data_IF_886513178186
#
_entry.id   IF_886513178186
#
_cell.length_a   1.000
_cell.length_b   1.000
_cell.length_c   1.000
_cell.angle_alpha   90.00
_cell.angle_beta   90.00
_cell.angle_gamma   90.00
#
_symmetry.space_group_name_H-M   'P 1'
#
loop_
_entity.id
_entity.type
_entity.pdbx_description
1 polymer ?
#
# COMPACT_ATOMS: atom_id res chain seq x y z
N UNK A 1 12.35 -14.30 2.15
CA UNK A 1 10.88 -14.88 1.87
C UNK A 1 10.55 -15.19 3.13
N UNK A 2 9.18 -14.42 3.53
CA UNK A 2 8.36 -14.88 4.79
C UNK A 2 6.82 -16.13 4.09
N UNK A 3 7.22 -16.99 5.12
CA UNK A 3 5.79 -17.94 4.82
C UNK A 3 5.17 -18.23 6.55
N UNK A 4 3.81 -17.72 6.04
CA UNK A 4 2.88 -17.42 7.59
C UNK A 4 1.96 -18.05 7.54
N UNK A 5 1.61 -19.30 6.80
CA UNK A 5 0.52 -20.66 6.84
C UNK A 5 1.13 -21.43 8.27
N UNK A 6 2.29 -22.19 8.21
CA UNK A 6 2.79 -22.69 9.61
C UNK A 6 3.18 -22.15 10.91
N UNK A 7 3.38 -20.63 11.05
CA UNK A 7 3.90 -19.72 11.54
C UNK A 7 3.87 -18.63 11.76
N UNK A 8 3.24 -17.44 12.87
CA UNK A 8 3.16 -16.36 12.77
C UNK A 8 4.49 -15.54 13.56
N UNK A 9 5.32 -14.67 13.13
CA UNK A 9 6.18 -13.84 14.30
C UNK A 9 5.50 -12.49 14.61
N UNK A 10 5.98 -12.30 15.96
CA UNK A 10 5.26 -10.93 16.04
C UNK A 10 5.47 -9.85 15.40
N UNK A 11 6.55 -9.95 14.75
CA UNK A 11 6.91 -8.91 13.61
C UNK A 11 5.88 -8.50 12.73
N UNK A 12 5.21 -10.42 12.08
CA UNK A 12 4.34 -10.30 10.74
C UNK A 12 3.39 -10.32 11.51
N UNK A 13 2.97 -10.49 12.64
CA UNK A 13 1.35 -9.98 12.94
C UNK A 13 1.16 -8.53 13.04
N UNK A 14 2.33 -7.91 13.60
CA UNK A 14 2.40 -6.27 13.64
C UNK A 14 2.14 -5.65 12.18
N UNK A 15 3.11 -6.33 10.97
CA UNK A 15 2.92 -6.20 9.77
C UNK A 15 1.36 -6.18 9.24
N UNK A 16 0.74 -7.34 9.14
CA UNK A 16 -0.09 -7.78 9.15
C UNK A 16 -1.35 -6.85 9.34
N UNK A 17 -1.53 -6.60 11.07
CA UNK A 17 -2.66 -6.40 11.65
C UNK A 17 -2.39 -4.97 12.01
N UNK A 18 -1.45 -4.17 12.07
CA UNK A 18 -0.98 -3.15 12.17
C UNK A 18 -1.11 -2.51 13.69
N UNK A 19 -2.21 -2.19 13.98
CA UNK A 19 -2.87 -1.33 15.63
C UNK A 19 -3.28 -2.55 16.64
N UNK A 20 -2.86 -2.12 17.46
CA UNK A 20 -3.97 -2.42 18.78
C UNK A 20 -5.53 -2.63 18.16
N UNK A 21 -5.26 -1.71 18.24
CA UNK A 21 -7.24 -1.60 18.09
C UNK A 21 -7.44 -2.79 16.93
N UNK A 22 -7.22 -3.19 16.03
CA UNK A 22 -7.17 -4.38 15.18
C UNK A 22 -7.12 -5.27 15.26
N UNK A 23 -5.78 -5.72 16.38
CA UNK A 23 -5.39 -6.94 16.88
C UNK A 23 -6.49 -7.34 17.69
N UNK A 24 -7.06 -6.41 18.39
CA UNK A 24 -8.32 -6.44 19.48
C UNK A 24 -9.47 -6.87 18.55
N UNK A 25 -10.01 -6.24 17.64
CA UNK A 25 -10.97 -6.47 17.07
C UNK A 25 -10.82 -7.60 16.26
N UNK A 26 -9.92 -8.21 15.86
CA UNK A 26 -9.47 -9.44 15.02
C UNK A 26 -9.42 -10.80 16.30
N UNK A 27 -9.06 -10.39 17.43
CA UNK A 27 -8.90 -11.49 18.33
C UNK A 27 -10.41 -11.81 19.02
N UNK A 28 -11.79 -10.51 18.97
CA UNK A 28 -12.63 -10.94 19.06
C UNK A 28 -13.78 -11.79 18.13
N UNK A 29 -13.31 -11.02 16.70
CA UNK A 29 -13.65 -12.46 15.62
C UNK A 29 -13.43 -13.09 15.30
N UNK A 30 -12.29 -13.74 16.09
CA UNK A 30 -11.25 -14.98 16.07
C UNK A 30 -11.76 -15.90 17.04
N UNK A 31 -12.25 -15.15 18.50
CA UNK A 31 -13.20 -15.94 20.15
C UNK A 31 -14.18 -16.34 19.15
N UNK A 32 -14.93 -15.80 18.32
CA UNK A 32 -16.47 -16.24 17.80
C UNK A 32 -16.54 -16.60 17.32
N UNK A 33 -15.34 -17.16 16.91
CA UNK A 33 -15.40 -18.80 15.83
C UNK A 33 -14.58 -19.97 16.72
N UNK A 34 -13.45 -19.34 17.34
CA UNK A 34 -12.87 -20.80 18.18
C UNK A 34 -12.68 -19.59 19.51
N UNK A 35 -13.20 -20.63 20.56
CA UNK A 35 -12.58 -19.68 21.76
C UNK A 35 -11.53 -19.61 22.05
N UNK A 36 -11.13 -18.35 22.71
CA UNK A 36 -9.79 -18.01 23.02
C UNK A 36 -9.63 -18.16 24.69
N UNK A 37 -9.17 -19.14 25.68
CA UNK A 37 -9.70 -18.90 27.45
C UNK A 37 -8.69 -17.85 27.63
N UNK A 38 -7.95 -17.50 26.93
CA UNK A 38 -7.02 -16.44 27.58
C UNK A 38 -7.25 -15.20 27.27
N UNK A 39 -7.79 -14.85 26.89
CA UNK A 39 -8.83 -13.69 26.28
C UNK A 39 -9.57 -13.02 27.89
N UNK A 40 -9.35 -11.72 28.56
CA UNK A 40 -9.45 -11.07 29.48
C UNK A 40 -10.36 -10.18 29.31
N UNK A 41 -11.52 -10.11 30.06
CA UNK A 41 -12.67 -8.81 29.57
C UNK A 41 -12.60 -7.91 30.80
N UNK A 42 -12.47 -6.85 30.44
CA UNK A 42 -13.50 -5.66 31.45
C UNK A 42 -14.33 -5.47 30.96
N UNK A 43 -15.53 -4.71 32.00
CA UNK A 43 -16.53 -3.66 31.87
C UNK A 43 -15.94 -2.40 32.29
N UNK A 44 -16.42 -1.41 31.11
CA UNK A 44 -15.86 0.07 31.43
C UNK A 44 -17.13 0.62 32.40
N UNK A 45 -16.52 0.94 33.60
CA UNK A 45 -17.15 1.62 34.96
C UNK A 45 -17.74 3.18 34.44
N UNK A 46 -16.85 3.81 33.79
CA UNK A 46 -17.43 5.39 33.87
C UNK A 46 -16.79 6.23 32.17
N UNK A 47 -17.55 6.85 31.38
CA UNK A 47 -18.16 7.98 30.26
C UNK A 47 -18.79 7.35 29.25
N UNK A 48 -18.92 7.88 28.65
CA UNK A 48 -19.57 7.73 27.22
C UNK A 48 -19.35 6.24 26.79
N UNK A 49 -18.79 5.27 27.55
CA UNK A 49 -18.88 3.64 26.96
C UNK A 49 -19.33 3.06 28.07
N UNK A 50 -19.68 3.77 29.39
CA UNK A 50 -20.15 2.86 30.61
C UNK A 50 -20.88 1.32 29.85
N UNK A 51 -20.31 0.25 30.32
CA UNK A 51 -21.21 -0.84 30.43
C UNK A 51 -20.67 -1.91 28.83
N UNK A 52 -19.74 -1.61 28.21
CA UNK A 52 -19.34 -2.09 27.15
C UNK A 52 -18.02 -3.13 28.01
N UNK A 53 -18.22 -3.90 27.52
CA UNK A 53 -16.96 -5.22 27.64
C UNK A 53 -15.69 -4.69 26.45
N UNK A 54 -14.93 -4.10 27.01
CA UNK A 54 -13.44 -4.37 25.95
C UNK A 54 -12.36 -5.51 26.35
N UNK A 55 -11.51 -5.73 25.87
CA UNK A 55 -10.07 -6.49 25.49
C UNK A 55 -9.15 -5.92 27.13
N UNK A 56 -9.14 -6.39 28.10
CA UNK A 56 -8.07 -6.28 29.30
C UNK A 56 -6.90 -6.91 29.09
N UNK A 57 -6.00 -6.30 28.17
CA UNK A 57 -4.63 -7.59 28.00
C UNK A 57 -3.45 -6.21 28.07
N UNK A 58 -2.72 -6.03 28.42
CA UNK A 58 -0.96 -5.81 28.00
C UNK A 58 -1.32 -5.43 26.54
N UNK A 59 -0.21 -4.58 26.00
CA UNK A 59 0.03 -4.62 24.67
C UNK A 59 1.03 -6.15 24.20
N UNK A 60 1.76 -6.31 25.43
CA UNK A 60 2.68 -7.63 24.98
C UNK A 60 1.73 -9.08 24.96
N UNK A 61 0.64 -9.55 25.98
CA UNK A 61 -0.19 -9.99 26.31
C UNK A 61 -1.39 -10.46 24.48
N UNK A 62 -1.57 -9.09 24.17
CA UNK A 62 -2.52 -9.12 22.58
C UNK A 62 -1.86 -9.58 21.93
N UNK A 63 -0.42 -9.15 21.46
CA UNK A 63 0.14 -10.15 19.92
C UNK A 63 0.90 -11.41 20.56
N UNK A 64 0.87 -11.45 21.85
CA UNK A 64 1.22 -12.94 22.02
C UNK A 64 0.11 -13.54 21.94
N UNK A 65 -0.92 -13.46 22.22
CA UNK A 65 -2.43 -14.22 21.70
C UNK A 65 -2.34 -14.43 20.14
N UNK A 66 -2.34 -13.49 19.68
CA UNK A 66 -2.40 -13.36 18.11
C UNK A 66 -1.15 -14.34 17.35
N UNK A 67 -0.40 -14.13 17.84
CA UNK A 67 0.76 -15.20 17.63
C UNK A 67 0.46 -16.54 17.90
N UNK A 68 0.12 -16.81 18.92
CA UNK A 68 -0.96 -18.30 20.03
C UNK A 68 -1.38 -19.20 19.11
N UNK A 69 -2.50 -18.10 18.67
CA UNK A 69 -3.75 -18.36 18.14
C UNK A 69 -3.69 -18.48 16.42
N UNK A 70 -2.80 -18.22 15.86
CA UNK A 70 -2.65 -17.96 14.37
C UNK A 70 -3.34 -19.41 13.88
N UNK A 71 -3.95 -19.43 12.92
CA UNK A 71 -4.29 -20.54 11.88
C UNK A 71 -4.84 -19.36 10.21
N UNK A 72 -3.74 -19.78 9.48
CA UNK A 72 -3.93 -18.93 8.18
C UNK A 72 -5.36 -19.02 7.48
N UNK A 73 -5.94 -19.84 7.44
CA UNK A 73 -7.04 -20.11 6.48
C UNK A 73 -8.17 -19.29 7.19
N UNK A 74 -8.22 -19.43 8.57
CA UNK A 74 -9.58 -18.91 9.48
C UNK A 74 -9.05 -17.05 9.76
N UNK A 75 -7.98 -17.13 9.91
CA UNK A 75 -7.40 -15.82 10.18
C UNK A 75 -7.61 -14.88 9.12
N UNK A 76 -6.41 -15.46 7.84
CA UNK A 76 -7.27 -14.99 6.13
C UNK A 76 -8.37 -14.55 6.22
N UNK A 77 -9.99 -15.37 6.40
CA UNK A 77 -11.32 -14.95 6.16
C UNK A 77 -11.41 -13.52 7.35
N UNK A 78 -10.83 -13.66 8.35
CA UNK A 78 -11.48 -12.68 9.15
C UNK A 78 -10.88 -11.42 9.27
N UNK A 79 -9.29 -11.37 8.36
CA UNK A 79 -8.31 -10.30 8.17
C UNK A 79 -9.31 -9.69 6.75
N UNK A 80 -9.48 -10.77 5.89
CA UNK A 80 -10.26 -9.65 4.27
C UNK A 80 -11.50 -9.30 4.91
N UNK A 81 -12.32 -9.95 5.73
CA UNK A 81 -13.65 -8.60 6.53
C UNK A 81 -13.05 -7.04 7.17
N UNK A 82 -12.36 -7.58 8.28
CA UNK A 82 -11.45 -6.56 8.59
C UNK A 82 -11.36 -5.36 7.47
N UNK A 83 -10.44 -5.79 6.48
CA UNK A 83 -9.82 -4.99 5.50
C UNK A 83 -11.02 -4.64 4.66
N UNK A 84 -11.83 -4.51 4.51
CA UNK A 84 -13.32 -4.01 3.79
C UNK A 84 -13.87 -2.90 4.55
N UNK A 85 -13.57 -2.75 5.76
CA UNK A 85 -14.21 -1.80 6.77
C UNK A 85 -13.07 -0.85 6.59
N UNK A 86 -11.63 -1.36 5.96
CA UNK A 86 -10.74 0.10 6.51
C UNK A 86 -11.11 1.22 5.13
N UNK A 87 -10.47 2.36 5.66
CA UNK A 87 -10.31 3.27 4.60
C UNK A 87 -9.20 3.07 3.34
N UNK A 88 -8.45 2.48 3.43
CA UNK A 88 -7.68 1.85 2.54
C UNK A 88 -8.34 1.08 1.33
N UNK A 89 -9.06 0.49 1.58
CA UNK A 89 -10.06 -0.42 0.65
C UNK A 89 -11.31 0.37 0.63
N UNK A 90 -11.68 1.27 1.09
CA UNK A 90 -12.95 2.44 0.38
C UNK A 90 -12.54 3.06 -0.52
N UNK A 91 -10.72 3.68 0.05
CA UNK A 91 -10.13 4.65 -1.02
C UNK A 91 -9.91 3.99 -2.34
N UNK A 92 -9.29 2.52 -2.46
CA UNK A 92 -9.54 1.72 -3.24
C UNK A 92 -10.75 1.77 -4.53
N UNK A 93 -12.03 1.08 -3.72
CA UNK A 93 -12.89 1.75 -4.14
C UNK A 93 -13.57 2.61 -5.55
N UNK A 94 -13.11 3.73 -4.16
CA UNK A 94 -13.60 4.98 -5.14
C UNK A 94 -11.93 5.55 -5.92
N UNK A 95 -11.06 4.93 -6.51
CA UNK A 95 -9.66 5.69 -6.86
C UNK A 95 -10.02 5.64 -8.28
N UNK A 96 -10.97 5.16 -9.32
CA UNK A 96 -11.08 5.54 -10.73
C UNK A 96 -11.61 6.86 -10.19
N UNK A 97 -13.22 7.35 -9.63
CA UNK A 97 -13.39 8.81 -9.48
C UNK A 97 -12.18 10.01 -8.87
N UNK A 98 -11.52 8.81 -8.08
CA UNK A 98 -10.68 10.12 -7.48
C UNK A 98 -9.20 10.42 -8.74
N UNK A 99 -8.86 9.25 -9.30
CA UNK A 99 -8.33 9.21 -10.36
C UNK A 99 -8.68 10.21 -11.49
N UNK A 100 -10.03 10.41 -11.72
CA UNK A 100 -10.49 11.05 -13.18
C UNK A 100 -10.77 12.72 -12.30
N UNK A 101 -10.74 13.08 -11.42
CA UNK A 101 -11.08 14.23 -10.74
C UNK A 101 -9.22 14.61 -10.66
N UNK A 102 -8.18 14.14 -10.52
CA UNK A 102 -6.95 14.66 -10.35
C UNK A 102 -6.24 14.79 -11.77
N UNK A 103 -6.90 14.21 -12.58
CA UNK A 103 -6.34 14.20 -14.13
C UNK A 103 -7.16 15.41 -14.33
N UNK A 104 -8.62 15.97 -14.24
CA UNK A 104 -8.47 17.29 -14.43
C UNK A 104 -8.14 18.24 -13.74
N UNK A 105 -7.91 18.17 -12.59
CA UNK A 105 -7.42 19.15 -11.84
C UNK A 105 -5.49 19.10 -12.29
N UNK A 106 -5.46 18.20 -13.06
CA UNK A 106 -4.19 19.00 -13.26
C UNK A 106 -4.15 19.29 -14.69
N UNK A 107 -5.06 18.72 -15.57
CA UNK A 107 -5.41 19.72 -16.55
C UNK A 107 -5.46 20.98 -16.80
N UNK A 108 -6.82 21.52 -15.62
CA UNK A 108 -7.37 22.91 -15.34
C UNK A 108 -5.42 23.75 -14.80
N UNK A 109 -4.87 22.50 -14.33
CA UNK A 109 -3.50 23.69 -13.85
C UNK A 109 -2.50 23.72 -14.64
N UNK A 110 -2.93 23.01 -16.01
CA UNK A 110 -2.27 23.49 -17.38
C UNK A 110 -0.97 22.63 -16.95
N UNK A 111 -0.42 21.57 -16.31
CA UNK A 111 0.78 21.02 -15.85
C UNK A 111 1.41 20.74 -17.23
N UNK A 112 0.60 20.63 -18.43
CA UNK A 112 1.48 19.67 -19.52
C UNK A 112 1.02 18.35 -19.46
N UNK A 113 2.13 17.22 -19.70
CA UNK A 113 2.48 15.76 -19.70
C UNK A 113 2.34 15.55 -18.26
N UNK A 114 1.62 14.48 -18.21
CA UNK A 114 1.99 13.54 -16.79
C UNK A 114 3.33 13.10 -16.78
N UNK A 115 4.02 13.73 -16.40
CA UNK A 115 5.67 12.96 -16.36
C UNK A 115 6.47 13.64 -14.82
N UNK A 116 7.28 12.99 -14.18
CA UNK A 116 8.13 13.57 -13.19
C UNK A 116 8.86 15.05 -13.85
N UNK A 117 8.76 15.90 -12.98
CA UNK A 117 9.51 17.07 -13.50
C UNK A 117 11.23 16.44 -13.05
N UNK A 118 11.41 15.87 -12.05
CA UNK A 118 13.44 15.29 -12.04
C UNK A 118 12.65 14.25 -11.05
N UNK A 119 13.79 12.79 -10.96
CA UNK A 119 13.96 11.76 -10.81
C UNK A 119 13.72 11.73 -9.07
N UNK A 120 12.77 11.05 -8.78
CA UNK A 120 11.70 10.69 -7.18
C UNK A 120 12.91 10.81 -6.22
N UNK A 121 13.05 11.77 -5.25
CA UNK A 121 14.05 12.33 -4.37
C UNK A 121 15.41 12.89 -4.67
N UNK A 122 15.03 13.11 -5.97
CA UNK A 122 16.17 14.53 -6.10
C UNK A 122 16.27 15.61 -6.71
N UNK A 123 14.97 16.02 -5.58
CA UNK A 123 14.68 18.07 -5.48
C UNK A 123 16.05 19.18 -5.60
N UNK A 124 16.98 18.60 -4.11
CA UNK A 124 18.08 19.11 -4.12
C UNK A 124 18.66 19.24 -5.10
N UNK A 125 19.17 18.07 -6.09
CA UNK A 125 19.99 18.31 -7.58
C UNK A 125 19.30 18.91 -8.54
N UNK A 126 17.55 18.81 -8.40
CA UNK A 126 17.08 19.80 -9.52
C UNK A 126 17.17 21.45 -9.14
N UNK A 127 17.12 21.65 -7.88
CA UNK A 127 17.28 22.77 -7.26
C UNK A 127 18.75 23.18 -7.51
N UNK A 128 19.51 22.62 -7.15
CA UNK A 128 20.97 22.84 -8.05
C UNK A 128 21.84 23.01 -9.16
N UNK A 129 20.48 22.62 -10.07
CA UNK A 129 20.85 22.68 -11.75
C UNK A 129 19.97 23.83 -12.04
N UNK A 130 18.86 24.30 -11.53
CA UNK A 130 18.23 25.39 -12.04
C UNK A 130 18.59 26.79 -11.15
N UNK A 131 19.19 26.57 -10.45
CA UNK A 131 20.35 27.87 -9.55
C UNK A 131 21.56 28.29 -10.22
N UNK A 132 21.95 26.92 -11.05
CA UNK A 132 23.33 27.22 -12.28
C UNK A 132 23.37 27.53 -13.64
N UNK A 133 21.37 27.90 -13.67
CA UNK A 133 21.32 28.44 -15.45
C UNK A 133 21.12 30.17 -15.41
N UNK A 134 21.45 30.70 -16.34
CA UNK A 134 21.64 31.81 -16.60
C UNK A 134 20.43 32.42 -16.73
N UNK A 135 19.65 32.30 -16.06
CA UNK A 135 18.10 33.09 -15.78
C UNK A 135 17.96 33.66 -14.80
N UNK A 136 17.28 34.81 -14.66
CA UNK A 136 16.90 35.61 -13.97
C UNK A 136 15.64 34.77 -12.63
N UNK A 137 15.97 35.45 -11.20
CA UNK A 137 15.85 34.69 -10.08
C UNK A 137 14.26 34.48 -10.04
N UNK A 138 13.34 35.50 -10.78
CA UNK A 138 12.17 35.14 -11.08
C UNK A 138 12.21 34.14 -12.08
N UNK A 139 12.42 33.84 -12.87
CA UNK A 139 12.17 32.45 -13.78
C UNK A 139 12.61 31.55 -13.06
N UNK A 140 13.70 31.26 -12.45
CA UNK A 140 14.18 30.37 -11.42
C UNK A 140 13.09 29.71 -10.06
N UNK A 141 12.52 30.76 -9.98
CA UNK A 141 11.44 30.56 -8.55
C UNK A 141 10.33 29.96 -9.51
N UNK A 142 9.73 30.47 -10.47
CA UNK A 142 8.53 30.06 -11.19
C UNK A 142 8.72 28.68 -11.76
N UNK A 143 9.83 28.21 -12.14
CA UNK A 143 10.40 26.66 -12.69
C UNK A 143 10.00 25.78 -11.14
N UNK A 144 11.30 26.11 -10.06
CA UNK A 144 10.75 25.74 -8.62
C UNK A 144 9.55 25.32 -8.30
N UNK A 145 8.73 26.05 -8.11
CA UNK A 145 6.62 26.23 -7.98
C UNK A 145 6.43 25.75 -8.90
N UNK A 146 6.16 25.22 -10.31
CA UNK A 146 5.89 24.69 -11.49
C UNK A 146 6.37 22.95 -11.14
N UNK A 147 7.43 22.58 -10.81
CA UNK A 147 8.23 21.38 -10.21
C UNK A 147 7.72 20.95 -9.27
N UNK A 148 7.59 21.46 -8.39
CA UNK A 148 7.34 21.36 -6.67
C UNK A 148 5.62 20.76 -6.88
N UNK A 149 4.85 21.68 -7.74
CA UNK A 149 3.14 21.19 -7.61
C UNK A 149 3.18 20.10 -8.71
N UNK A 150 3.80 19.93 -9.64
CA UNK A 150 3.94 18.73 -10.60
C UNK A 150 4.49 17.29 -9.72
N UNK A 151 5.51 17.49 -8.88
CA UNK A 151 5.98 16.26 -8.51
C UNK A 151 4.73 15.53 -7.08
N UNK A 152 4.49 16.70 -6.35
CA UNK A 152 3.01 16.35 -5.29
C UNK A 152 2.42 15.89 -5.99
N UNK A 153 1.41 16.30 -7.60
CA UNK A 153 0.39 15.76 -8.10
C UNK A 153 0.52 14.26 -8.50
N UNK A 154 1.88 14.00 -8.93
CA UNK A 154 2.12 12.74 -9.67
C UNK A 154 2.38 11.99 -8.24
N UNK A 155 2.84 12.14 -7.14
CA UNK A 155 2.89 11.18 -5.57
C UNK A 155 1.34 10.68 -5.67
N UNK A 156 0.12 12.37 -5.38
CA UNK A 156 -1.24 11.44 -5.52
C UNK A 156 -1.65 10.85 -6.43
N UNK A 157 -1.26 10.88 -7.94
CA UNK A 157 -2.08 10.00 -9.09
C UNK A 157 -1.32 8.42 -8.42
N UNK A 158 0.17 7.97 -8.21
CA UNK A 158 0.42 7.42 -8.04
C UNK A 158 0.07 6.44 -6.36
N UNK A 159 -0.09 7.54 -5.89
CA UNK A 159 -0.84 6.75 -4.69
C UNK A 159 -2.31 6.19 -4.65
N UNK A 160 -3.00 6.99 -5.35
CA UNK A 160 -4.27 6.20 -5.84
C UNK A 160 -4.62 5.16 -6.91
N UNK A 161 -3.48 4.94 -7.62
CA UNK A 161 -3.48 3.81 -8.92
C UNK A 161 -2.72 3.26 -7.69
N UNK A 162 -2.05 2.72 -7.15
CA UNK A 162 -1.54 1.36 -6.00
C UNK A 162 -2.70 1.18 -5.05
N UNK A 163 -3.56 1.85 -4.46
CA UNK A 163 -4.42 1.29 -3.44
C UNK A 163 -5.38 0.98 -4.42
N UNK A 164 -5.96 1.47 -5.85
CA UNK A 164 -6.75 0.92 -6.77
C UNK A 164 -6.58 -1.08 -7.37
N UNK A 165 -4.92 -1.06 -7.72
CA UNK A 165 -4.02 -1.77 -8.08
C UNK A 165 -4.33 -2.90 -6.62
N UNK A 166 -4.03 -2.81 -5.62
CA UNK A 166 -4.28 -3.58 -4.41
C UNK A 166 -5.53 -4.19 -4.33
N UNK A 167 -6.58 -2.91 -4.05
CA UNK A 167 -7.85 -3.38 -4.11
C UNK A 167 -8.36 -4.12 -5.49
N UNK A 168 -8.19 -4.35 -6.24
CA UNK A 168 -8.65 -4.54 -7.71
C UNK A 168 -7.59 -6.57 -7.46
N UNK A 169 -6.57 -6.61 -7.18
CA UNK A 169 -6.09 -7.53 -6.67
C UNK A 169 -6.21 -8.19 -5.80
N UNK A 170 -7.18 -7.81 -4.47
CA UNK A 170 -7.61 -8.23 -3.79
C UNK A 170 -8.87 -8.68 -3.76
N UNK A 171 -9.73 -8.06 -4.65
CA UNK A 171 -11.20 -8.38 -5.02
C UNK A 171 -11.21 -9.77 -6.04
N UNK A 172 -10.31 -10.00 -7.02
CA UNK A 172 -10.38 -11.24 -8.15
C UNK A 172 -9.70 -12.21 -7.30
N UNK A 173 -9.10 -12.10 -5.93
CA UNK A 173 -8.71 -13.26 -5.84
C UNK A 173 -8.71 -13.51 -4.08
N UNK A 174 -9.45 -14.74 -3.75
CA UNK A 174 -9.85 -14.99 -2.63
C UNK A 174 -8.55 -15.57 -1.46
N UNK A 175 -7.18 -15.97 -2.44
CA UNK A 175 -6.05 -16.34 -1.57
C UNK A 175 -5.00 -15.45 -0.93
N UNK A 176 -5.77 -14.27 -1.59
CA UNK A 176 -4.77 -13.03 -0.50
C UNK A 176 -5.04 -12.66 0.77
N UNK A 177 -3.83 -12.80 1.92
CA UNK A 177 -4.54 -11.84 2.69
C UNK A 177 -3.71 -10.37 2.28
N UNK A 178 -4.44 -9.44 2.86
CA UNK A 178 -4.15 -7.97 2.80
C UNK A 178 -3.20 -7.75 3.75
N UNK A 179 -2.37 -6.66 3.91
CA UNK A 179 -2.16 -5.94 5.36
C UNK A 179 -3.06 -4.74 5.28
N UNK A 180 -3.58 -4.75 7.05
CA UNK A 180 -4.68 -4.06 7.16
C UNK A 180 -3.83 -2.19 7.22
N UNK A 181 -2.43 -2.33 7.18
CA UNK A 181 -2.12 -1.19 7.46
C UNK A 181 -0.61 -0.85 6.55
N UNK A 182 -0.34 0.09 5.93
CA UNK A 182 0.78 0.31 5.64
C UNK A 182 1.72 0.22 6.09
N UNK A 183 2.63 -0.56 6.27
CA UNK A 183 4.20 -0.97 6.79
C UNK A 183 5.24 -1.32 5.39
N UNK A 184 6.53 -0.53 5.51
CA UNK A 184 7.01 -1.19 4.34
C UNK A 184 7.42 -2.61 4.21
N UNK A 185 7.65 -2.97 2.87
CA UNK A 185 8.29 -3.92 2.50
C UNK A 185 7.37 -4.69 2.42
N UNK A 186 6.35 -5.09 2.59
CA UNK A 186 5.03 -6.40 2.36
C UNK A 186 3.80 -4.82 1.92
N UNK A 187 2.90 -5.72 1.08
CA UNK A 187 1.66 -5.24 0.60
C UNK A 187 0.33 -5.95 1.33
N UNK A 188 1.46 -7.24 0.68
CA UNK A 188 0.02 -8.63 1.04
C UNK A 188 0.84 -9.78 0.92
N UNK A 189 0.08 -10.60 1.46
CA UNK A 189 0.49 -12.53 1.32
C UNK A 189 -0.20 -12.97 0.36
N UNK A 190 0.30 -13.93 -0.89
CA UNK A 190 -0.47 -14.96 -1.59
C UNK A 190 -0.47 -16.39 -1.27
N UNK A 191 -0.90 -16.95 -0.60
CA UNK A 191 -0.99 -18.38 0.29
C UNK A 191 0.30 -18.49 1.44
N UNK A 192 0.47 -17.44 1.43
CA UNK A 192 1.15 -17.11 2.92
C UNK A 192 2.33 -16.87 2.65
N UNK A 193 2.84 -16.28 1.64
CA UNK A 193 3.87 -16.03 1.03
C UNK A 193 4.31 -14.57 0.62
N UNK A 194 4.72 -13.97 1.86
CA UNK A 194 5.14 -12.29 1.76
C UNK A 194 5.09 -11.77 -0.09
N UNK A 195 4.37 -10.68 -0.41
CA UNK A 195 4.66 -9.75 -1.38
C UNK A 195 4.72 -8.32 -1.04
N UNK A 196 5.80 -7.55 -2.04
CA UNK A 196 5.58 -6.63 -1.96
C UNK A 196 5.52 -5.81 -3.68
N UNK A 197 4.36 -4.87 -3.96
CA UNK A 197 3.91 -4.11 -5.08
C UNK A 197 4.42 -2.96 -5.56
N UNK A 198 5.10 -3.34 -6.55
CA UNK A 198 5.77 -2.53 -7.83
C UNK A 198 4.73 -2.38 -8.21
N UNK A 199 4.85 -1.13 -8.83
CA UNK A 199 3.62 -0.31 -9.68
C UNK A 199 5.00 0.65 -10.95
N UNK A 200 4.35 0.12 -12.19
CA UNK A 200 5.37 0.97 -13.04
C UNK A 200 4.55 1.69 -14.53
N UNK A 201 4.39 2.56 -14.94
CA UNK A 201 3.81 3.17 -15.86
C UNK A 201 3.99 2.05 -17.31
N UNK A 202 5.26 2.28 -17.45
CA UNK A 202 5.97 1.50 -18.40
C UNK A 202 6.99 0.54 -18.52
N UNK A 203 7.15 -0.56 -19.00
CA UNK A 203 8.43 -1.16 -18.85
C UNK A 203 9.88 -0.31 -18.78
N UNK A 204 10.94 -0.81 -18.57
CA UNK A 204 12.05 0.04 -18.69
C UNK A 204 12.53 0.20 -20.39
N UNK A 205 13.44 0.96 -20.03
CA UNK A 205 14.13 1.19 -21.26
C UNK A 205 14.66 0.54 -22.21
N UNK A 206 15.33 -0.20 -21.30
CA UNK A 206 16.15 -1.68 -21.60
C UNK A 206 15.27 -2.60 -22.65
N UNK A 207 13.86 -2.53 -21.92
CA UNK A 207 12.56 -3.51 -22.68
C UNK A 207 12.96 -3.17 -23.93
N UNK A 208 12.03 -1.81 -23.83
CA UNK A 208 11.99 -1.05 -25.02
C UNK A 208 12.47 -1.17 -25.97
N UNK A 209 14.01 -0.80 -25.75
CA UNK A 209 14.97 -0.89 -26.65
C UNK A 209 15.48 -2.38 -27.32
N UNK A 210 15.15 -3.65 -26.23
CA UNK A 210 15.54 -5.04 -26.79
C UNK A 210 14.25 -5.21 -27.75
N UNK A 211 13.24 -5.03 -27.48
CA UNK A 211 11.81 -5.86 -28.18
C UNK A 211 11.57 -4.77 -29.29
N UNK A 212 12.03 -3.32 -29.20
CA UNK A 212 12.10 -2.54 -30.80
C UNK A 212 10.19 -2.37 -30.88
N UNK A 213 9.56 -2.04 -32.00
CA UNK A 213 8.27 -1.77 -32.31
C UNK A 213 7.36 -2.80 -31.43
N UNK A 214 7.78 -3.99 -31.56
CA UNK A 214 6.99 -5.19 -30.45
C UNK A 214 6.84 -4.94 -29.53
N UNK A 215 7.49 -4.20 -28.20
CA UNK A 215 7.76 -4.14 -27.18
C UNK A 215 6.32 -4.12 -26.64
N UNK A 216 5.40 -3.81 -26.81
CA UNK A 216 4.15 -3.27 -26.91
C UNK A 216 3.33 -5.22 -26.75
N UNK A 217 3.59 -5.32 -27.69
CA UNK A 217 2.56 -6.95 -27.53
C UNK A 217 3.44 -7.89 -26.87
N UNK A 218 4.87 -8.03 -26.95
CA UNK A 218 5.57 -8.70 -26.34
C UNK A 218 5.06 -8.44 -24.59
N UNK A 219 5.15 -7.09 -24.01
CA UNK A 219 4.76 -6.59 -22.56
C UNK A 219 3.29 -7.50 -22.38
N UNK A 220 2.64 -7.33 -23.48
CA UNK A 220 1.10 -8.51 -22.84
C UNK A 220 1.76 -9.70 -23.16
N UNK A 221 2.18 -10.18 -24.18
CA UNK A 221 2.39 -11.61 -24.27
C UNK A 221 2.70 -12.39 -22.91
N UNK A 222 3.87 -11.59 -22.77
CA UNK A 222 4.97 -11.98 -21.56
C UNK A 222 4.86 -11.02 -20.36
N UNK A 223 4.13 -10.84 -19.71
CA UNK A 223 4.51 -10.27 -18.33
C UNK A 223 5.53 -10.66 -17.41
N UNK A 224 6.08 -12.13 -17.04
CA UNK A 224 6.64 -12.83 -16.60
C UNK A 224 8.44 -11.51 -17.23
N UNK A 225 8.71 -11.73 -18.61
CA UNK A 225 9.69 -11.00 -19.17
C UNK A 225 9.59 -9.30 -18.64
N UNK A 226 8.68 -8.73 -18.96
CA UNK A 226 8.16 -7.04 -18.35
C UNK A 226 8.63 -7.39 -16.89
N UNK A 227 8.32 -8.11 -16.08
CA UNK A 227 8.60 -8.26 -14.46
C UNK A 227 10.32 -8.74 -14.23
N UNK A 228 10.77 -9.70 -14.60
CA UNK A 228 12.55 -9.54 -15.01
C UNK A 228 13.08 -8.10 -15.24
N UNK A 229 12.71 -7.31 -16.34
CA UNK A 229 13.51 -6.24 -16.37
C UNK A 229 13.12 -5.09 -15.50
N UNK A 230 11.98 -4.65 -15.44
CA UNK A 230 11.99 -4.09 -14.24
C UNK A 230 12.34 -4.23 -12.75
N UNK A 231 12.84 -5.48 -12.43
CA UNK A 231 14.23 -5.66 -11.37
C UNK A 231 15.05 -5.42 -11.60
N UNK A 232 15.42 -5.97 -13.08
CA UNK A 232 16.78 -6.34 -13.54
C UNK A 232 17.55 -4.53 -13.34
N UNK A 233 16.76 -3.73 -13.95
CA UNK A 233 16.94 -2.51 -14.45
C UNK A 233 16.58 -1.21 -13.51
N UNK A 234 16.36 -1.91 -11.96
CA UNK A 234 16.17 -0.80 -11.06
C UNK A 234 16.85 0.52 -11.08
N UNK A 235 16.52 1.56 -11.80
CA UNK A 235 17.00 2.65 -11.69
C UNK A 235 16.07 3.34 -10.11
#
# INVERSE_FOLDING_TARGET
MEYIKSKLSDDLARKIIGSQEKAAEYLLCLNDIKPISSLKFKTISQGKNKGKKVLDLSTKELWKIVVDSWDYETSKNIIRDIFRETDKYKNGKEADNAMNVLIKEWESLKLGDIAWPFSQGAFDDFVQRINSEKENGFVKDEKVKAAAVKYRRIKEINTVRNDFIETLIFEKNNNILPTLSHRRGVDFFINGISFDQKVAKSPTSEFKRHFKDDWRKIAIEKPELVAKYLYEYQD
#
